data_IF_986871286926
#
_entry.id   IF_986871286926
#
_cell.length_a   1.000
_cell.length_b   1.000
_cell.length_c   1.000
_cell.angle_alpha   90.00
_cell.angle_beta   90.00
_cell.angle_gamma   90.00
#
_symmetry.space_group_name_H-M   'P 1'
#
loop_
_entity.id
_entity.type
_entity.pdbx_description
1 polymer ?
#
# COMPACT_ATOMS: atom_id res chain seq x y z
N UNK A 1 -10.34 7.32 -13.50
CA UNK A 1 -10.48 7.73 -11.46
C UNK A 1 -10.04 6.92 -11.45
N UNK A 2 -11.19 5.31 -11.24
CA UNK A 2 -11.29 4.58 -10.72
C UNK A 2 -9.97 3.36 -10.91
N UNK A 3 -9.17 3.60 -11.94
CA UNK A 3 -7.83 2.90 -12.83
C UNK A 3 -7.07 3.08 -11.73
N UNK A 4 -6.68 3.79 -11.55
CA UNK A 4 -5.59 4.14 -10.58
C UNK A 4 -5.66 3.60 -8.78
N UNK A 5 -6.92 3.31 -8.63
CA UNK A 5 -7.17 2.91 -7.23
C UNK A 5 -7.02 1.94 -7.29
N UNK A 6 -7.44 1.29 -8.48
CA UNK A 6 -7.57 -0.44 -9.13
C UNK A 6 -6.16 -0.87 -9.56
N UNK A 7 -5.11 0.06 -10.24
CA UNK A 7 -3.84 -0.41 -10.48
C UNK A 7 -2.78 -0.98 -9.16
N UNK A 8 -3.29 0.23 -7.96
CA UNK A 8 -2.62 0.31 -6.72
C UNK A 8 -3.27 -1.07 -5.99
N UNK A 9 -4.91 -1.25 -6.05
CA UNK A 9 -4.63 -2.47 -5.57
C UNK A 9 -4.21 -3.74 -6.05
N UNK A 10 -3.95 -3.82 -7.41
CA UNK A 10 -3.50 -4.90 -8.09
C UNK A 10 -1.83 -5.26 -7.77
N UNK A 11 -1.22 -3.79 -7.71
CA UNK A 11 0.37 -3.67 -7.50
C UNK A 11 -0.05 -4.12 -5.54
N UNK A 12 -0.72 -4.03 -4.76
CA UNK A 12 -0.76 -4.25 -3.68
C UNK A 12 -1.15 -6.49 -3.28
N UNK A 13 -1.83 -6.39 -4.60
CA UNK A 13 -2.10 -7.77 -4.34
C UNK A 13 -0.89 -9.01 -4.99
N UNK A 14 -0.53 -8.29 -6.05
CA UNK A 14 0.34 -8.83 -7.03
C UNK A 14 1.87 -8.50 -5.61
N UNK A 15 2.09 -7.67 -4.89
CA UNK A 15 2.74 -7.89 -3.73
C UNK A 15 3.25 -8.58 -2.99
N UNK A 16 1.63 -8.75 -2.25
CA UNK A 16 1.06 -9.86 -1.15
C UNK A 16 1.59 -11.24 -2.09
N UNK A 17 1.26 -11.27 -3.65
CA UNK A 17 1.49 -13.07 -3.48
C UNK A 17 3.28 -12.98 -3.34
N UNK A 18 3.65 -12.01 -3.77
CA UNK A 18 5.19 -11.92 -3.97
C UNK A 18 5.52 -12.52 -2.33
N UNK A 19 4.95 -11.87 -1.33
CA UNK A 19 5.21 -12.10 -0.10
C UNK A 19 5.34 -13.61 0.36
N UNK A 20 3.84 -13.69 0.36
CA UNK A 20 3.87 -15.41 0.11
C UNK A 20 4.52 -16.63 -0.39
N UNK A 21 4.73 -16.08 -1.60
CA UNK A 21 5.27 -17.07 -2.47
C UNK A 21 6.39 -16.87 -2.44
N UNK A 22 7.29 -15.79 -2.15
CA UNK A 22 9.02 -15.45 -2.46
C UNK A 22 9.10 -15.94 -1.28
N UNK A 23 8.05 -16.48 -0.33
CA UNK A 23 8.83 -17.68 1.41
C UNK A 23 10.20 -18.07 0.65
N UNK A 24 9.41 -18.71 -0.30
CA UNK A 24 10.31 -20.59 -0.68
C UNK A 24 11.97 -19.58 -1.89
N UNK A 25 11.78 -18.50 -2.06
CA UNK A 25 13.24 -18.44 -3.09
C UNK A 25 13.76 -17.77 -2.12
N UNK A 26 14.06 -16.94 -0.93
CA UNK A 26 14.73 -16.46 -0.48
C UNK A 26 14.86 -17.44 0.85
N UNK A 27 14.47 -18.08 1.13
CA UNK A 27 15.06 -19.08 2.36
C UNK A 27 15.78 -20.39 1.58
N UNK A 28 16.09 -19.92 0.53
CA UNK A 28 16.85 -21.22 0.01
C UNK A 28 17.99 -20.55 0.42
N UNK A 29 18.68 -19.03 0.26
CA UNK A 29 19.91 -19.14 0.53
C UNK A 29 20.30 -19.00 2.39
N UNK A 30 19.60 -18.56 3.17
CA UNK A 30 19.71 -18.49 4.46
C UNK A 30 18.41 -19.18 5.32
N UNK A 31 18.94 -20.07 6.07
CA UNK A 31 17.74 -20.47 7.46
C UNK A 31 16.96 -19.30 8.01
N UNK A 32 16.31 -18.57 7.22
CA UNK A 32 14.90 -17.32 8.13
C UNK A 32 14.29 -17.79 9.15
N UNK A 33 14.68 -16.97 10.10
CA UNK A 33 13.82 -17.40 11.70
C UNK A 33 12.32 -16.74 11.60
N UNK A 34 11.54 -17.94 12.42
CA UNK A 34 10.38 -17.88 12.32
C UNK A 34 9.91 -16.40 12.93
N UNK A 35 10.56 -15.47 12.94
CA UNK A 35 10.20 -14.08 13.23
C UNK A 35 10.13 -13.56 11.79
N UNK A 36 11.02 -13.56 10.55
CA UNK A 36 10.92 -13.58 9.00
C UNK A 36 9.66 -14.23 8.88
N UNK A 37 9.06 -14.71 9.17
CA UNK A 37 7.92 -15.42 8.55
C UNK A 37 6.44 -14.99 9.22
N UNK A 38 6.82 -14.47 10.59
CA UNK A 38 5.78 -13.73 10.55
C UNK A 38 5.40 -12.23 10.26
N UNK A 39 6.64 -12.12 10.25
CA UNK A 39 6.67 -10.44 9.45
C UNK A 39 6.45 -10.41 7.86
N UNK A 40 6.45 -11.54 7.34
CA UNK A 40 6.09 -11.64 5.48
C UNK A 40 4.85 -11.81 5.81
N UNK A 41 3.98 -12.79 6.48
CA UNK A 41 2.93 -13.14 6.56
C UNK A 41 2.03 -12.13 6.90
N UNK A 42 2.05 -11.07 7.71
CA UNK A 42 1.92 -10.39 8.56
C UNK A 42 1.72 -8.73 7.67
N UNK A 43 2.72 -8.80 6.77
CA UNK A 43 3.17 -7.86 5.91
C UNK A 43 2.23 -7.78 4.61
N UNK A 44 1.59 -9.34 4.06
CA UNK A 44 1.06 -9.71 3.32
C UNK A 44 -0.30 -9.60 3.14
N UNK A 45 -0.76 -10.16 4.50
CA UNK A 45 -2.52 -9.45 5.01
C UNK A 45 -2.48 -7.89 5.15
N UNK A 46 -1.51 -7.58 5.52
CA UNK A 46 -1.64 -5.76 4.86
C UNK A 46 -1.73 -5.60 3.88
N UNK A 47 -1.16 -5.53 2.99
CA UNK A 47 -1.13 -5.61 1.47
C UNK A 47 -2.94 -6.42 0.84
N UNK A 48 -3.18 -7.07 1.58
CA UNK A 48 -4.22 -7.77 0.73
C UNK A 48 -5.49 -6.71 1.37
N UNK A 49 -5.39 -6.05 3.03
CA UNK A 49 -6.57 -5.31 3.11
C UNK A 49 -6.30 -4.05 2.25
N UNK A 50 -5.21 -3.55 2.09
CA UNK A 50 -4.78 -2.39 1.30
C UNK A 50 -5.66 -2.45 -0.38
N UNK A 51 -5.30 -3.94 -0.85
CA UNK A 51 -5.64 -4.42 -1.88
C UNK A 51 -7.75 -3.93 -1.64
N UNK A 52 -8.04 -4.69 -0.85
CA UNK A 52 -9.76 -5.06 -0.80
C UNK A 52 -10.22 -3.25 -0.53
N UNK A 53 -9.16 -2.22 0.27
CA UNK A 53 -9.20 -1.23 0.45
C UNK A 53 -9.66 -0.03 -0.57
N UNK A 54 -8.85 -0.36 -1.49
CA UNK A 54 -7.94 0.46 -2.80
C UNK A 54 -9.26 -0.23 -3.83
N UNK A 55 -9.86 -1.15 -4.15
CA UNK A 55 -10.43 -1.35 -4.49
C UNK A 55 -11.92 -0.66 -4.58
N UNK A 56 -12.39 -1.24 -3.19
CA UNK A 56 -13.69 -0.26 -3.22
C UNK A 56 -13.35 1.14 -2.58
N UNK A 57 -12.67 1.50 -2.59
CA UNK A 57 -12.53 3.02 -2.97
C UNK A 57 -12.55 3.64 -4.04
N UNK A 58 -12.33 2.70 -5.52
CA UNK A 58 -11.44 2.79 -6.50
C UNK A 58 -13.24 2.77 -6.68
N UNK A 59 -14.59 1.93 -6.28
CA UNK A 59 -15.72 2.10 -6.73
C UNK A 59 -16.38 3.47 -6.48
N UNK A 60 -16.32 3.84 -5.20
CA UNK A 60 -17.15 5.04 -4.73
C UNK A 60 -16.21 6.04 -4.06
N UNK A 61 -14.85 6.71 -4.27
CA UNK A 61 -14.25 7.36 -3.69
C UNK A 61 -14.88 8.45 -2.95
N UNK A 62 -15.84 9.26 -3.59
CA UNK A 62 -16.45 10.17 -2.39
C UNK A 62 -17.01 10.20 -1.09
N UNK A 63 -17.13 8.24 -1.05
CA UNK A 63 -18.02 7.52 0.42
C UNK A 63 -17.00 7.20 1.26
N UNK A 64 -15.94 6.78 0.36
CA UNK A 64 -14.70 6.28 1.16
C UNK A 64 -13.69 7.42 1.45
N UNK A 65 -13.24 8.96 1.89
CA UNK A 65 -12.66 9.27 2.10
C UNK A 65 -11.72 9.31 3.21
N UNK A 66 -12.13 8.92 4.72
CA UNK A 66 -11.91 8.35 5.46
C UNK A 66 -10.62 7.53 5.51
N UNK A 67 -11.07 6.19 4.45
CA UNK A 67 -10.37 5.21 3.94
C UNK A 67 -8.98 5.45 3.18
N UNK A 68 -9.32 6.38 2.24
CA UNK A 68 -8.18 6.91 1.76
C UNK A 68 -6.91 7.92 2.27
N UNK A 69 -7.56 8.55 3.27
CA UNK A 69 -6.82 9.36 4.37
C UNK A 69 -6.11 8.53 4.74
N UNK A 70 -6.76 7.42 5.66
CA UNK A 70 -5.97 6.61 6.40
C UNK A 70 -5.16 5.24 5.52
N UNK A 71 -5.55 5.17 4.55
CA UNK A 71 -4.29 4.44 3.80
C UNK A 71 -3.31 5.60 3.19
N UNK A 72 -3.34 7.06 3.17
CA UNK A 72 -1.89 7.45 2.78
C UNK A 72 -1.00 7.93 4.47
N UNK A 73 -1.99 8.07 5.13
CA UNK A 73 -1.23 8.23 6.95
C UNK A 73 -0.62 6.92 6.51
N UNK A 74 -1.07 5.94 6.87
CA UNK A 74 -0.41 4.32 7.03
C UNK A 74 1.37 4.23 5.93
N UNK A 75 0.31 4.55 4.91
CA UNK A 75 1.58 4.32 3.79
C UNK A 75 3.30 5.62 3.94
N UNK A 76 2.43 7.30 4.34
CA UNK A 76 3.79 7.64 4.78
C UNK A 76 4.38 7.29 6.25
N UNK A 77 3.68 6.81 7.08
CA UNK A 77 4.29 6.26 8.13
C UNK A 77 5.57 5.38 7.82
N UNK A 78 4.67 4.18 6.96
CA UNK A 78 5.75 3.27 6.47
C UNK A 78 7.23 3.20 5.93
N UNK A 79 6.23 4.29 5.30
CA UNK A 79 7.77 4.66 4.12
C UNK A 79 8.60 5.60 5.07
N UNK A 80 8.40 6.30 5.91
CA UNK A 80 9.66 6.60 7.01
C UNK A 80 9.96 5.44 7.78
N UNK A 81 9.29 4.59 8.45
CA UNK A 81 9.92 3.62 9.22
C UNK A 81 11.09 2.85 8.14
N UNK A 82 10.68 2.26 7.11
CA UNK A 82 11.16 1.75 5.85
C UNK A 82 12.71 2.33 5.63
N UNK A 83 12.51 4.04 5.51
CA UNK A 83 13.44 4.95 5.24
C UNK A 83 14.68 5.00 6.77
N UNK A 84 14.05 4.33 7.63
CA UNK A 84 14.90 5.09 9.00
C UNK A 84 15.66 3.25 9.09
N UNK A 85 15.01 2.00 8.85
CA UNK A 85 15.57 0.71 8.49
C UNK A 85 16.91 0.88 7.47
N UNK A 86 16.53 1.33 6.43
CA UNK A 86 17.55 1.45 5.42
C UNK A 86 18.75 2.12 5.34
N UNK A 87 18.65 3.66 6.56
CA UNK A 87 19.73 4.46 6.49
C UNK A 87 20.85 3.76 7.97
N UNK A 88 19.59 3.85 9.14
CA UNK A 88 20.26 3.54 10.59
C UNK A 88 20.36 2.01 10.70
N UNK A 89 19.79 1.14 10.57
CA UNK A 89 19.71 -0.68 10.45
C UNK A 89 20.47 -1.67 9.95
N UNK A 90 20.20 -1.56 8.73
CA UNK A 90 20.36 -2.25 7.45
C UNK A 90 21.63 -2.27 6.65
N UNK A 91 22.34 -3.72 6.67
CA UNK A 91 23.67 -2.93 6.01
C UNK A 91 23.74 -4.26 5.42
N UNK A 92 24.34 -4.28 3.40
CA UNK A 92 24.84 -5.49 3.17
C UNK A 92 23.41 -5.68 1.98
N UNK A 93 23.20 -7.12 1.59
CA UNK A 93 22.44 -7.41 0.51
C UNK A 93 20.74 -7.55 1.45
N UNK A 94 20.71 -7.40 2.65
CA UNK A 94 19.74 -7.60 3.40
C UNK A 94 18.58 -6.14 3.36
N UNK A 95 19.41 -4.79 2.58
CA UNK A 95 19.00 -3.64 2.06
C UNK A 95 17.98 -3.61 1.03
N UNK A 96 18.43 -4.88 0.42
CA UNK A 96 17.57 -4.74 -1.51
C UNK A 96 16.35 -4.62 -1.30
N UNK A 97 15.97 -5.90 -0.27
CA UNK A 97 14.12 -6.25 -0.50
C UNK A 97 13.36 -5.04 0.65
N UNK A 98 13.69 -4.35 1.83
CA UNK A 98 13.23 -3.02 2.06
C UNK A 98 13.59 -1.84 1.29
N UNK A 99 14.28 -1.83 0.31
CA UNK A 99 14.10 -0.99 -0.29
C UNK A 99 13.33 -0.94 -1.59
N UNK A 100 12.64 -2.23 -1.76
CA UNK A 100 11.95 -2.22 -3.25
C UNK A 100 10.73 -2.67 -2.49
N UNK A 101 10.47 -2.80 -1.09
CA UNK A 101 9.29 -2.28 -0.42
C UNK A 101 8.49 -1.38 -0.59
N UNK A 102 10.35 -0.29 0.36
CA UNK A 102 9.65 1.24 0.32
C UNK A 102 9.46 1.80 -1.17
N UNK A 103 10.07 1.46 -2.41
CA UNK A 103 9.63 2.05 -3.66
C UNK A 103 8.12 1.45 -3.98
N UNK A 104 8.03 0.46 -3.43
CA UNK A 104 6.10 -0.12 -4.05
C UNK A 104 5.35 0.66 -3.15
N UNK A 105 5.19 1.00 -1.69
CA UNK A 105 4.85 1.66 -0.73
C UNK A 105 5.09 3.48 -1.44
N UNK A 106 6.44 3.68 -1.84
CA UNK A 106 5.84 5.05 -2.18
C UNK A 106 5.03 5.35 -3.89
N UNK A 107 5.49 3.98 -4.91
CA UNK A 107 4.56 3.99 -5.99
C UNK A 107 2.73 4.11 -5.95
N UNK A 108 2.73 3.50 -4.50
CA UNK A 108 0.69 3.07 -4.08
C UNK A 108 0.75 4.88 -3.33
N UNK A 109 1.86 5.55 -2.75
CA UNK A 109 1.43 6.67 -2.21
C UNK A 109 0.82 7.82 -3.20
N UNK A 110 1.91 7.60 -4.49
CA UNK A 110 1.59 8.73 -5.73
C UNK A 110 0.47 7.62 -6.35
N UNK A 111 0.37 7.00 -6.83
CA UNK A 111 -1.27 6.74 -6.67
C UNK A 111 -2.63 7.18 -6.17
N UNK A 112 -2.09 7.04 -5.10
CA UNK A 112 -3.55 7.53 -4.32
C UNK A 112 -3.56 9.27 -4.28
N UNK A 113 -2.31 9.84 -4.06
CA UNK A 113 -2.31 11.67 -4.43
C UNK A 113 -2.40 11.54 -5.33
N UNK A 114 -2.26 10.78 -7.00
CA UNK A 114 -2.59 11.28 -8.34
C UNK A 114 -4.41 11.16 -7.97
N UNK A 115 -5.39 10.65 -7.46
CA UNK A 115 -6.75 10.36 -7.61
C UNK A 115 -6.96 11.34 -6.77
N UNK A 116 -6.45 11.97 -5.42
CA UNK A 116 -7.24 12.96 -4.94
C UNK A 116 -7.59 13.91 -4.85
N UNK A 117 -7.19 15.20 -6.37
CA UNK A 117 -8.15 16.43 -6.87
C UNK A 117 -9.33 15.49 -7.34
N UNK A 118 -9.26 14.42 -7.98
CA UNK A 118 -10.67 13.86 -8.49
C UNK A 118 -11.19 13.44 -7.83
N UNK A 119 -11.20 12.56 -6.57
CA UNK A 119 -11.67 12.12 -5.58
C UNK A 119 -12.48 13.52 -4.85
N UNK A 120 -11.84 14.44 -4.46
CA UNK A 120 -12.48 16.01 -3.83
C UNK A 120 -13.54 16.52 -4.59
N UNK A 121 -13.51 17.00 -6.28
CA UNK A 121 -14.41 17.50 -7.40
C UNK A 121 -15.64 16.80 -7.20
N UNK A 122 -15.40 15.11 -7.51
CA UNK A 122 -16.69 14.27 -7.25
C UNK A 122 -17.53 14.46 -6.34
N UNK A 123 -17.34 14.99 -4.84
CA UNK A 123 -17.57 15.14 -3.90
C UNK A 123 -18.51 16.64 -4.06
N UNK A 124 -17.96 17.70 -4.35
CA UNK A 124 -18.74 18.79 -4.41
C UNK A 124 -20.01 18.99 -5.23
N UNK A 125 -19.86 17.95 -6.21
CA UNK A 125 -20.81 18.28 -7.39
C UNK A 125 -22.16 17.34 -6.46
N UNK A 126 -22.33 16.90 -5.47
CA UNK A 126 -23.30 16.83 -4.62
C UNK A 126 -23.77 17.61 -3.43
N UNK A 127 -23.72 18.99 -4.09
CA UNK A 127 -23.89 20.26 -3.30
C UNK A 127 -25.54 19.61 -2.71
N UNK A 128 -25.97 20.22 -2.18
CA UNK A 128 -27.87 20.20 -1.28
C UNK A 128 -28.77 20.50 -2.79
N UNK A 129 -29.49 19.71 -2.88
CA UNK A 129 -30.65 19.50 -3.88
C UNK A 129 -31.47 20.84 -3.41
N UNK A 130 -31.71 22.08 -4.05
CA UNK A 130 -32.99 22.79 -3.28
C UNK A 130 -34.31 22.28 -2.80
N UNK A 131 -34.21 22.14 -1.73
CA UNK A 131 -35.57 21.37 -1.22
C UNK A 131 -36.85 22.50 -1.69
N UNK A 132 -37.82 21.71 -2.65
CA UNK A 132 -38.52 22.03 -3.32
C UNK A 132 -40.02 22.12 -2.71
#
# INVERSE_FOLDING_TARGET
MSLFLRIAAGISVLWALLLFAGRSAYLAAEPGTPLHHALANGLGIVHLIFAFMLWRAGAQPPRERTVIYGAMIWLALRIANDLYELLALLRGPEAFPSMLDMIASLALLVGILQALPATLAAGQERGPEPQR
#
